data_IF_812653665690
#
_entry.id   IF_812653665690
#
_cell.length_a   1.000
_cell.length_b   1.000
_cell.length_c   1.000
_cell.angle_alpha   90.00
_cell.angle_beta   90.00
_cell.angle_gamma   90.00
#
_symmetry.space_group_name_H-M   'P 1'
#
loop_
_entity.id
_entity.type
_entity.pdbx_description
1 polymer ?
#
# COMPACT_ATOMS: atom_id res chain seq x y z
N UNK A 1 -8.49 -3.12 27.74
CA UNK A 1 -7.97 -2.20 26.74
C UNK A 1 -8.56 -2.97 25.33
N UNK A 2 -9.04 -2.31 24.35
CA UNK A 2 -9.26 -2.51 22.94
C UNK A 2 -8.16 -3.22 22.76
N UNK A 3 -7.90 -4.61 21.72
CA UNK A 3 -6.78 -5.05 21.03
C UNK A 3 -7.15 -5.15 19.69
N UNK A 4 -8.16 -4.73 19.34
CA UNK A 4 -8.37 -5.23 17.72
C UNK A 4 -9.22 -3.81 17.27
N UNK A 5 -8.77 -2.84 16.39
CA UNK A 5 -9.39 -1.28 15.69
C UNK A 5 -9.27 -1.71 14.60
N UNK A 6 -10.48 -1.18 13.73
CA UNK A 6 -10.66 -1.28 12.62
C UNK A 6 -11.25 0.18 12.53
N UNK A 7 -10.22 1.24 11.15
CA UNK A 7 -10.40 2.26 11.01
C UNK A 7 -10.63 1.98 9.48
N UNK A 8 -11.65 2.87 8.72
CA UNK A 8 -12.01 2.87 7.44
C UNK A 8 -12.17 4.46 7.38
N UNK A 9 -10.93 4.18 6.39
CA UNK A 9 -11.08 5.78 5.06
C UNK A 9 -9.44 5.37 4.56
N UNK A 10 -9.13 6.69 3.61
CA UNK A 10 -7.93 6.91 3.33
C UNK A 10 -7.04 7.13 4.51
N UNK A 11 -5.96 5.77 3.87
CA UNK A 11 -5.00 5.97 5.01
C UNK A 11 -3.97 6.83 5.44
N UNK A 12 -3.84 7.99 4.18
CA UNK A 12 -3.16 9.04 4.55
C UNK A 12 -3.30 10.13 5.47
N UNK A 13 -4.52 9.70 5.99
CA UNK A 13 -5.53 10.57 6.71
C UNK A 13 -5.90 10.22 8.10
N UNK A 14 -5.97 8.49 8.24
CA UNK A 14 -6.01 8.10 9.43
C UNK A 14 -4.69 8.09 9.91
N UNK A 15 -3.57 7.84 8.97
CA UNK A 15 -2.14 7.44 9.62
C UNK A 15 -1.90 9.12 10.88
N UNK A 16 -2.35 10.05 10.29
CA UNK A 16 -2.13 11.39 10.92
C UNK A 16 -2.79 11.65 12.20
N UNK A 17 -3.96 10.38 12.36
CA UNK A 17 -4.45 11.11 13.24
C UNK A 17 -4.00 9.47 14.50
N UNK A 18 -2.97 8.72 14.61
CA UNK A 18 -2.39 8.01 15.30
C UNK A 18 -1.26 8.71 16.09
N UNK A 19 -0.86 8.46 17.14
CA UNK A 19 0.38 9.16 17.67
C UNK A 19 1.46 8.48 16.92
N UNK A 20 2.58 9.72 17.12
CA UNK A 20 3.80 9.12 16.53
C UNK A 20 4.21 7.75 17.64
N UNK A 21 5.19 7.15 16.80
CA UNK A 21 6.04 5.90 17.33
C UNK A 21 5.14 5.20 18.36
N UNK A 22 4.09 4.86 18.00
CA UNK A 22 3.17 4.01 18.85
C UNK A 22 2.58 2.76 17.95
N UNK A 23 3.25 2.25 16.72
CA UNK A 23 3.58 0.73 15.59
C UNK A 23 4.35 0.37 16.23
N UNK A 24 4.30 -1.02 16.27
CA UNK A 24 5.62 -1.92 16.43
C UNK A 24 5.98 -2.31 15.08
N UNK A 25 4.95 -2.81 14.25
CA UNK A 25 4.80 -3.10 13.01
C UNK A 25 4.05 -2.91 11.57
N UNK A 26 4.66 -2.13 10.64
CA UNK A 26 3.25 -1.82 9.68
C UNK A 26 3.47 -3.22 8.75
N UNK A 27 2.68 -3.72 7.94
CA UNK A 27 2.64 -4.80 6.99
C UNK A 27 1.60 -3.94 5.95
N UNK A 28 2.26 -3.65 5.27
CA UNK A 28 1.49 -3.19 3.86
C UNK A 28 1.28 -3.94 2.68
N UNK A 29 0.18 -3.78 1.66
CA UNK A 29 0.07 -4.32 0.02
C UNK A 29 -0.56 -3.04 -0.36
N UNK A 30 -0.08 -2.55 -0.99
CA UNK A 30 -0.36 -0.93 -1.18
C UNK A 30 -0.89 -1.63 -3.32
N UNK A 31 -1.64 -0.44 -4.10
CA UNK A 31 -1.58 -0.83 -5.22
C UNK A 31 0.00 -1.13 -6.18
N UNK A 32 -0.35 -2.02 -6.50
CA UNK A 32 0.88 -2.27 -7.40
C UNK A 32 1.19 -2.33 -8.83
N UNK A 33 0.27 -1.19 -9.61
CA UNK A 33 0.32 -0.51 -10.46
C UNK A 33 0.90 -1.73 -11.66
N UNK A 34 0.20 -2.95 -11.68
CA UNK A 34 0.85 -3.61 -12.83
C UNK A 34 0.72 -3.23 -14.49
N UNK A 35 0.00 -2.35 -14.99
CA UNK A 35 0.52 -1.92 -16.00
C UNK A 35 0.22 -3.13 -17.02
N UNK A 36 -0.55 -3.76 -16.79
CA UNK A 36 -1.11 -4.95 -17.96
C UNK A 36 -2.05 -4.18 -19.12
N UNK A 37 -1.43 -4.74 -20.59
CA UNK A 37 -2.06 -4.33 -21.32
C UNK A 37 -2.34 -5.73 -22.19
N UNK A 38 -3.76 -5.53 -22.59
CA UNK A 38 -4.43 -6.46 -23.31
C UNK A 38 -5.33 -7.53 -22.57
N UNK A 39 -5.60 -9.20 -22.86
CA UNK A 39 -5.92 -9.70 -22.10
C UNK A 39 -5.23 -10.89 -22.03
N UNK A 40 -4.50 -10.99 -20.69
CA UNK A 40 -3.63 -11.66 -20.13
C UNK A 40 -4.33 -13.50 -20.74
N UNK A 41 -3.69 -14.47 -20.87
CA UNK A 41 -4.03 -15.71 -21.29
C UNK A 41 -3.22 -16.94 -20.33
N UNK A 42 -4.25 -17.58 -19.78
CA UNK A 42 -3.35 -18.86 -18.97
C UNK A 42 -3.00 -19.72 -20.28
N UNK A 43 -2.50 -20.54 -19.51
CA UNK A 43 -1.53 -21.79 -20.68
C UNK A 43 -2.41 -22.79 -21.42
N UNK A 44 -3.64 -22.90 -20.58
CA UNK A 44 -4.62 -24.11 -21.36
C UNK A 44 -5.53 -22.94 -22.20
N UNK A 45 -5.40 -21.67 -22.78
CA UNK A 45 -5.62 -20.72 -23.52
C UNK A 45 -6.91 -19.96 -23.17
N UNK A 46 -7.65 -19.89 -21.48
CA UNK A 46 -8.35 -19.38 -21.31
C UNK A 46 -7.84 -17.80 -20.46
N UNK A 47 -9.24 -16.95 -21.20
CA UNK A 47 -8.63 -15.56 -20.28
C UNK A 47 -8.54 -15.36 -18.82
N UNK A 48 -7.43 -14.59 -18.46
CA UNK A 48 -7.13 -14.77 -17.17
C UNK A 48 -7.25 -14.23 -16.59
N UNK A 49 -8.49 -14.14 -15.53
CA UNK A 49 -9.01 -13.27 -14.74
C UNK A 49 -8.46 -12.72 -13.45
N UNK A 50 -8.00 -11.60 -13.64
CA UNK A 50 -7.27 -11.03 -12.75
C UNK A 50 -7.74 -9.96 -11.87
N UNK A 51 -7.05 -9.04 -11.11
CA UNK A 51 -7.60 -8.13 -10.72
C UNK A 51 -7.57 -6.78 -11.34
N UNK A 52 -9.11 -6.61 -11.57
CA UNK A 52 -8.93 -5.58 -12.65
C UNK A 52 -10.16 -4.40 -11.39
N UNK A 53 -9.29 -3.88 -10.60
CA UNK A 53 -9.66 -2.75 -9.91
C UNK A 53 -9.22 -1.27 -10.16
N UNK A 54 -9.98 -0.49 -10.64
CA UNK A 54 -9.94 0.71 -10.41
C UNK A 54 -8.46 1.43 -9.84
N UNK A 55 -8.39 1.12 -8.66
CA UNK A 55 -7.44 1.81 -7.34
C UNK A 55 -5.90 1.25 -8.17
N UNK A 56 -5.66 -0.13 -9.12
CA UNK A 56 -4.46 -0.19 -9.10
C UNK A 56 -3.91 0.10 -10.82
N UNK A 57 -5.16 0.95 -11.48
CA UNK A 57 -4.83 1.57 -12.43
C UNK A 57 -4.88 2.94 -12.70
N UNK A 58 -4.90 3.69 -11.66
CA UNK A 58 -5.14 5.13 -11.68
C UNK A 58 -3.67 6.08 -11.65
N UNK A 59 -2.55 5.22 -11.75
CA UNK A 59 -1.18 6.23 -12.23
C UNK A 59 -0.96 6.67 -13.65
N UNK A 60 -0.72 7.89 -13.58
CA UNK A 60 -0.35 8.51 -14.70
C UNK A 60 1.11 7.69 -15.60
N UNK A 61 1.72 7.90 -14.90
CA UNK A 61 3.82 7.57 -15.01
C UNK A 61 4.48 7.15 -13.01
N UNK A 62 5.41 6.77 -13.75
CA UNK A 62 6.27 6.32 -12.49
C UNK A 62 6.22 7.32 -11.59
N UNK A 63 6.65 8.91 -11.72
CA UNK A 63 6.73 9.90 -10.95
C UNK A 63 5.37 10.18 -10.30
N UNK A 64 4.16 9.72 -10.45
CA UNK A 64 2.90 9.91 -9.69
C UNK A 64 2.71 8.89 -8.62
N UNK A 65 3.53 7.05 -9.27
CA UNK A 65 3.39 6.24 -8.32
C UNK A 65 4.16 6.67 -7.74
N UNK A 66 5.30 7.05 -7.70
CA UNK A 66 6.14 7.36 -6.78
C UNK A 66 6.42 8.03 -5.52
N UNK A 67 5.60 8.94 -6.06
CA UNK A 67 4.91 10.53 -5.22
C UNK A 67 3.90 9.89 -4.21
N UNK A 68 2.92 8.68 -4.84
CA UNK A 68 1.94 8.38 -4.09
C UNK A 68 2.46 7.27 -2.99
N UNK A 69 3.68 7.05 -3.46
CA UNK A 69 4.53 5.56 -2.70
C UNK A 69 5.59 6.14 -1.46
N UNK A 70 6.01 7.31 -1.68
CA UNK A 70 6.36 8.10 -0.90
C UNK A 70 5.83 8.79 0.21
N UNK A 71 4.65 9.25 0.00
CA UNK A 71 3.59 9.78 0.71
C UNK A 71 3.23 8.92 2.03
N UNK A 72 2.34 7.80 1.29
CA UNK A 72 2.27 6.63 2.67
C UNK A 72 3.43 6.38 3.23
N UNK A 73 4.33 5.80 2.78
CA UNK A 73 5.66 5.59 3.62
C UNK A 73 6.21 6.14 4.81
N UNK A 74 6.08 7.69 4.08
CA UNK A 74 6.40 8.80 5.25
C UNK A 74 5.70 8.91 6.17
N UNK A 75 4.36 8.63 6.14
CA UNK A 75 3.67 8.87 7.33
C UNK A 75 3.41 7.26 8.03
N UNK A 76 3.88 6.17 7.50
CA UNK A 76 3.86 5.14 7.91
C UNK A 76 5.45 5.18 8.87
N UNK A 77 6.21 6.03 8.88
CA UNK A 77 7.53 6.15 9.47
C UNK A 77 7.75 6.94 10.41
N UNK A 78 6.83 7.82 10.26
CA UNK A 78 6.23 9.01 11.62
C UNK A 78 5.56 7.96 12.73
N UNK A 79 4.53 7.24 12.53
CA UNK A 79 3.86 6.23 13.49
C UNK A 79 4.49 4.78 14.18
N UNK A 80 5.73 4.14 13.38
CA UNK A 80 6.58 3.35 13.34
C UNK A 80 7.54 3.60 14.56
N UNK A 81 7.19 3.04 15.51
CA UNK A 81 8.81 3.45 16.78
C UNK A 81 10.08 2.80 16.10
N UNK A 82 10.54 4.22 16.61
CA UNK A 82 12.05 4.18 16.50
C UNK A 82 13.04 2.41 17.07
N UNK A 83 12.59 1.70 16.12
CA UNK A 83 13.08 0.27 16.22
C UNK A 83 14.99 0.11 15.33
N UNK A 84 15.91 -0.13 16.46
CA UNK A 84 16.80 -0.54 15.25
C UNK A 84 16.82 -1.53 14.54
N UNK A 85 17.04 -0.91 13.42
CA UNK A 85 17.05 -1.65 12.29
C UNK A 85 17.66 -3.03 12.00
N UNK A 86 17.54 -4.06 12.40
CA UNK A 86 18.58 -5.20 12.47
C UNK A 86 18.88 -5.35 10.81
N UNK A 87 20.13 -4.40 10.94
CA UNK A 87 21.26 -4.86 9.63
C UNK A 87 21.43 -6.30 9.80
N UNK A 88 21.32 -7.34 8.57
CA UNK A 88 21.59 -8.47 8.44
C UNK A 88 22.98 -8.62 8.20
#
# INVERSE_FOLDING_TARGET
MIKNTILQGDCLKILKTLPDKSIDLIFADPPYWMRVDGILKRPEGENFSGCDDKRDNNFLNNDDYSQFTEKWLNECKIVLKNNEIRKK
#
